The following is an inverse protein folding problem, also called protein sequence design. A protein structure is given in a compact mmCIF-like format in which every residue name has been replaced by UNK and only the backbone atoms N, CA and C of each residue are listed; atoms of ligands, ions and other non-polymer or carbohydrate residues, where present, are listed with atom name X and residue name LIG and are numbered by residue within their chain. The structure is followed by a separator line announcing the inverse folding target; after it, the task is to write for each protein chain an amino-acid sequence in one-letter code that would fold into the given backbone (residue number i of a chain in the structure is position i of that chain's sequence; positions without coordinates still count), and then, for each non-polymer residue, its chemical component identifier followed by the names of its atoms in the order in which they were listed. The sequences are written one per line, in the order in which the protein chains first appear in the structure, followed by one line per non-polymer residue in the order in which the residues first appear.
data_IF_455776950383
#
_entry.id   IF_455776950383
#
_cell.length_a   1.000
_cell.length_b   1.000
_cell.length_c   1.000
_cell.angle_alpha   90.00
_cell.angle_beta   90.00
_cell.angle_gamma   90.00
#
_symmetry.space_group_name_H-M   'P 1'
#
loop_
_entity.id
_entity.type
_entity.pdbx_description
1 polymer ?
#
# COMPACT_ATOMS: atom_id res chain seq x y z
N UNK A 1 37.00 -21.17 -42.82
CA UNK A 1 36.17 -21.92 -42.19
C UNK A 1 34.65 -21.25 -42.07
N UNK A 2 33.24 -21.80 -42.49
CA UNK A 2 32.48 -20.47 -42.60
C UNK A 2 32.43 -20.73 -40.94
N UNK A 3 31.76 -19.41 -39.86
CA UNK A 3 31.67 -18.86 -39.35
C UNK A 3 30.28 -19.72 -38.43
N UNK A 4 29.60 -20.36 -39.66
CA UNK A 4 28.39 -21.10 -39.14
C UNK A 4 28.88 -22.45 -38.64
N UNK A 5 29.93 -23.16 -38.97
CA UNK A 5 30.09 -24.26 -38.60
C UNK A 5 30.71 -24.58 -37.25
N UNK A 6 31.50 -23.43 -36.82
CA UNK A 6 31.90 -23.00 -35.29
C UNK A 6 30.82 -22.99 -34.65
N UNK A 7 29.78 -21.94 -34.90
CA UNK A 7 29.04 -21.53 -34.34
C UNK A 7 28.42 -23.04 -33.84
N UNK A 8 27.30 -24.14 -34.60
CA UNK A 8 27.09 -25.11 -34.67
C UNK A 8 27.68 -25.98 -34.20
N UNK A 9 29.29 -26.36 -34.04
CA UNK A 9 29.77 -26.91 -32.92
C UNK A 9 29.93 -26.71 -31.70
N UNK A 10 30.01 -25.24 -31.25
CA UNK A 10 29.84 -24.74 -29.86
C UNK A 10 28.76 -24.91 -29.14
N UNK A 11 27.42 -24.30 -30.13
CA UNK A 11 26.36 -24.85 -29.49
C UNK A 11 26.26 -26.54 -29.33
N UNK A 12 26.40 -27.45 -30.22
CA UNK A 12 26.34 -28.95 -29.55
C UNK A 12 27.07 -29.12 -28.41
N UNK A 13 27.88 -28.46 -28.29
CA UNK A 13 29.11 -28.98 -26.99
C UNK A 13 28.71 -28.12 -25.62
N UNK A 14 28.06 -27.06 -25.87
CA UNK A 14 27.15 -26.27 -25.12
C UNK A 14 25.74 -27.45 -24.78
N UNK A 15 25.47 -27.93 -25.22
CA UNK A 15 24.07 -28.83 -25.47
C UNK A 15 24.47 -30.06 -24.60
N UNK A 16 25.51 -30.74 -25.32
CA UNK A 16 25.84 -32.08 -25.19
C UNK A 16 26.57 -31.54 -23.35
N UNK A 17 26.88 -30.87 -22.73
CA UNK A 17 27.36 -30.18 -21.62
C UNK A 17 26.24 -29.96 -20.63
N UNK A 18 24.84 -30.17 -20.96
CA UNK A 18 23.78 -29.59 -20.35
C UNK A 18 23.69 -28.24 -19.77
N UNK A 19 24.13 -27.71 -20.32
CA UNK A 19 24.45 -25.93 -20.18
C UNK A 19 23.16 -25.14 -20.73
N UNK A 20 21.94 -25.90 -21.00
CA UNK A 20 20.47 -25.36 -20.90
C UNK A 20 20.49 -24.67 -20.26
N UNK A 21 19.60 -23.29 -20.36
CA UNK A 21 18.68 -22.77 -20.12
C UNK A 21 17.37 -23.55 -19.41
N UNK A 22 17.20 -23.32 -18.53
CA UNK A 22 15.28 -24.09 -18.24
C UNK A 22 14.69 -22.89 -17.46
N UNK A 23 13.34 -23.18 -17.62
CA UNK A 23 12.59 -22.08 -17.40
C UNK A 23 11.68 -23.00 -16.92
N UNK A 24 11.57 -23.32 -15.02
CA UNK A 24 10.61 -23.98 -13.95
C UNK A 24 9.86 -23.33 -13.37
N UNK A 25 8.73 -23.61 -12.88
CA UNK A 25 7.70 -23.12 -11.67
C UNK A 25 8.75 -23.24 -10.60
N UNK A 26 8.09 -22.26 -9.46
CA UNK A 26 8.75 -22.75 -8.51
C UNK A 26 7.89 -22.20 -6.98
N UNK A 27 7.82 -22.49 -5.43
CA UNK A 27 7.03 -21.34 -4.69
C UNK A 27 8.52 -21.04 -3.25
N UNK A 28 8.51 -19.94 -3.28
CA UNK A 28 8.75 -18.89 -2.21
C UNK A 28 8.49 -19.29 -1.19
N UNK A 29 10.40 -19.92 -0.32
CA UNK A 29 10.14 -20.65 1.21
C UNK A 29 10.39 -19.57 1.84
N UNK A 30 11.07 -18.72 1.58
CA UNK A 30 11.46 -16.94 2.53
C UNK A 30 12.80 -16.74 2.13
N UNK A 31 12.98 -15.73 3.08
CA UNK A 31 14.37 -15.18 2.41
C UNK A 31 15.67 -16.51 2.63
N UNK A 32 17.01 -15.95 1.67
CA UNK A 32 18.15 -16.49 2.15
C UNK A 32 19.05 -16.59 2.94
N UNK A 33 19.89 -16.78 3.84
CA UNK A 33 20.96 -16.35 4.29
C UNK A 33 21.94 -15.72 3.49
N UNK A 34 21.57 -14.42 3.83
CA UNK A 34 22.94 -13.15 3.11
C UNK A 34 21.31 -12.55 2.05
N UNK A 35 22.16 -12.44 0.77
CA UNK A 35 21.39 -11.80 -0.15
C UNK A 35 20.06 -13.09 -1.14
N UNK A 36 19.07 -12.84 -1.45
CA UNK A 36 18.32 -13.26 -2.21
C UNK A 36 17.44 -14.38 -1.23
N UNK A 37 16.56 -14.93 -2.25
CA UNK A 37 15.38 -15.91 -1.52
C UNK A 37 15.80 -17.67 -1.58
N UNK A 38 15.01 -18.19 -1.07
CA UNK A 38 14.57 -19.92 -1.05
C UNK A 38 13.41 -20.14 -1.81
N UNK A 39 13.79 -20.98 -2.92
CA UNK A 39 12.54 -21.15 -3.63
C UNK A 39 12.67 -22.49 -3.68
N UNK A 40 11.47 -23.64 -3.46
CA UNK A 40 11.48 -25.04 -4.10
C UNK A 40 10.58 -24.85 -5.33
N UNK A 41 11.21 -25.83 -6.21
CA UNK A 41 11.06 -25.70 -7.64
C UNK A 41 10.13 -27.07 -8.16
N UNK A 42 8.91 -27.15 -8.80
CA UNK A 42 7.97 -28.05 -8.35
C UNK A 42 9.02 -29.61 -8.73
N UNK A 43 8.31 -30.02 -8.64
CA UNK A 43 8.97 -31.67 -8.36
C UNK A 43 9.97 -31.80 -7.44
N UNK A 44 10.58 -30.96 -6.64
CA UNK A 44 11.81 -30.85 -6.04
C UNK A 44 11.05 -30.69 -4.70
N UNK A 45 12.07 -31.77 -3.65
CA UNK A 45 11.42 -31.27 -1.99
C UNK A 45 12.51 -30.25 -1.54
N UNK A 46 14.16 -29.96 -2.09
CA UNK A 46 14.90 -29.12 -1.42
C UNK A 46 15.13 -27.76 -1.79
N UNK A 47 14.87 -26.70 -0.99
CA UNK A 47 14.75 -25.16 -1.56
C UNK A 47 16.43 -25.01 -1.98
N UNK A 48 16.44 -24.10 -3.60
CA UNK A 48 17.34 -23.45 -3.81
C UNK A 48 17.47 -22.03 -3.58
N UNK A 49 18.45 -21.51 -3.27
CA UNK A 49 19.10 -20.30 -3.78
C UNK A 49 18.44 -19.66 -5.06
N UNK A 50 18.19 -18.40 -5.23
CA UNK A 50 17.50 -17.30 -6.57
C UNK A 50 18.00 -16.21 -5.77
N UNK A 51 18.44 -15.64 -6.85
CA UNK A 51 18.21 -14.33 -7.19
C UNK A 51 16.70 -13.64 -7.55
N UNK A 52 16.83 -12.36 -6.86
CA UNK A 52 15.60 -12.06 -7.80
C UNK A 52 15.67 -10.82 -8.31
N UNK A 53 14.93 -10.64 -9.80
CA UNK A 53 15.18 -9.52 -10.68
C UNK A 53 13.75 -8.83 -11.15
N UNK A 54 12.75 -9.62 -10.10
CA UNK A 54 11.26 -8.95 -9.93
C UNK A 54 11.06 -8.25 -8.74
N UNK A 55 12.16 -7.92 -7.61
CA UNK A 55 11.93 -6.93 -6.71
C UNK A 55 11.89 -8.43 -5.20
N UNK A 56 10.71 -8.03 -4.26
CA UNK A 56 10.35 -8.73 -3.29
C UNK A 56 9.64 -9.64 -3.50
N UNK A 57 10.00 -11.23 -3.25
CA UNK A 57 9.22 -12.54 -2.62
C UNK A 57 8.28 -12.76 -1.58
N UNK A 58 7.49 -12.88 -1.46
CA UNK A 58 6.84 -13.49 -0.69
C UNK A 58 7.10 -14.76 -0.17
N UNK A 59 6.42 -15.17 1.13
CA UNK A 59 6.40 -16.60 1.07
C UNK A 59 5.32 -16.81 0.78
N UNK A 60 5.37 -18.21 -0.07
CA UNK A 60 4.41 -19.13 -0.83
C UNK A 60 4.04 -18.32 -2.16
N UNK A 61 4.59 -17.19 -2.36
CA UNK A 61 4.38 -16.93 -3.73
C UNK A 61 5.00 -17.63 -4.95
N UNK A 62 4.04 -18.35 -5.87
CA UNK A 62 4.09 -18.71 -7.18
C UNK A 62 5.02 -18.09 -8.39
N UNK A 63 6.64 -18.27 -8.56
CA UNK A 63 7.60 -17.61 -9.53
C UNK A 63 8.16 -18.56 -10.91
N UNK A 64 8.18 -18.24 -11.45
CA UNK A 64 9.45 -18.68 -13.05
C UNK A 64 10.81 -18.54 -12.51
N UNK A 65 11.33 -19.44 -12.40
CA UNK A 65 12.95 -19.49 -11.78
C UNK A 65 13.41 -19.89 -13.31
N UNK A 66 14.54 -18.82 -13.96
CA UNK A 66 15.17 -19.15 -14.64
C UNK A 66 16.01 -19.39 -14.26
N UNK A 67 16.83 -20.95 -14.53
CA UNK A 67 18.33 -21.80 -13.89
C UNK A 67 19.05 -21.39 -15.26
N UNK A 68 20.29 -20.85 -15.01
CA UNK A 68 21.20 -20.53 -15.98
C UNK A 68 22.53 -20.94 -15.70
N UNK A 69 23.07 -22.10 -15.67
CA UNK A 69 24.23 -22.90 -15.66
C UNK A 69 25.41 -22.10 -16.38
N UNK A 70 26.44 -21.64 -15.55
CA UNK A 70 27.13 -21.69 -14.13
C UNK A 70 26.23 -20.29 -13.78
N UNK A 71 25.93 -19.56 -14.32
CA UNK A 71 25.39 -18.36 -13.99
C UNK A 71 24.82 -18.19 -12.49
N UNK A 72 23.93 -19.04 -12.05
CA UNK A 72 23.01 -19.36 -11.18
C UNK A 72 21.40 -19.52 -11.36
N UNK A 73 20.52 -19.07 -10.55
CA UNK A 73 19.34 -18.78 -10.10
C UNK A 73 19.04 -18.17 -10.10
N UNK A 74 17.65 -17.60 -11.27
CA UNK A 74 16.93 -16.56 -10.93
C UNK A 74 15.48 -16.31 -10.88
N UNK A 75 15.00 -15.76 -10.17
CA UNK A 75 13.43 -15.10 -10.80
C UNK A 75 13.11 -14.29 -11.54
N UNK A 76 12.21 -14.66 -12.48
CA UNK A 76 12.48 -13.58 -13.33
C UNK A 76 10.89 -12.81 -14.17
N UNK A 77 10.52 -13.67 -13.22
CA UNK A 77 8.17 -13.73 -12.87
C UNK A 77 7.56 -14.27 -12.42
N UNK A 78 6.63 -13.64 -12.02
CA UNK A 78 5.39 -14.59 -11.08
C UNK A 78 4.38 -15.44 -11.66
N UNK A 79 4.41 -16.73 -11.44
CA UNK A 79 3.49 -17.19 -11.97
C UNK A 79 2.25 -17.29 -11.53
N UNK A 80 1.22 -16.46 -12.44
CA UNK A 80 -0.46 -16.11 -12.08
C UNK A 80 -0.51 -14.42 -11.64
N UNK A 81 -1.04 -14.29 -10.82
CA UNK A 81 -1.34 -12.62 -10.42
C UNK A 81 0.00 -12.40 -8.92
N UNK A 82 1.05 -12.34 -9.09
CA UNK A 82 1.59 -11.56 -8.19
C UNK A 82 0.70 -11.71 -6.83
N UNK A 83 1.49 -12.05 -5.43
CA UNK A 83 0.40 -11.98 -4.40
C UNK A 83 0.72 -10.37 -4.37
N UNK A 84 -0.49 -9.71 -3.49
CA UNK A 84 -0.49 -8.05 -3.19
C UNK A 84 0.85 -7.41 -2.71
N UNK A 85 1.13 -8.33 -2.05
CA UNK A 85 2.83 -8.12 -1.47
C UNK A 85 4.18 -8.30 -2.08
N UNK A 86 4.19 -8.62 -3.14
CA UNK A 86 4.96 -8.06 -4.39
C UNK A 86 5.02 -7.14 -5.42
N UNK A 87 3.57 -6.71 -5.44
CA UNK A 87 3.71 -5.03 -5.79
C UNK A 87 3.82 -4.29 -4.28
N UNK A 88 4.17 -3.04 -4.59
CA UNK A 88 3.62 -1.31 -3.96
C UNK A 88 2.40 -2.16 -4.22
N UNK A 89 1.44 -2.61 -2.59
CA UNK A 89 0.13 -3.53 -2.63
C UNK A 89 -0.34 -1.82 -3.09
N UNK A 90 -1.22 -1.57 -4.58
CA UNK A 90 -1.90 -0.69 -4.69
C UNK A 90 -3.67 -1.06 -4.16
N UNK A 91 -4.24 -0.85 -3.16
CA UNK A 91 -5.36 -1.73 -3.00
C UNK A 91 -6.53 -1.22 -3.96
N UNK A 92 -6.38 -0.55 -4.48
CA UNK A 92 -7.14 -0.03 -5.42
C UNK A 92 -8.13 1.41 -4.61
N UNK A 93 -9.07 2.02 -4.96
CA UNK A 93 -9.66 2.57 -4.28
C UNK A 93 -10.97 1.59 -3.75
N UNK A 94 -10.72 2.32 -1.99
CA UNK A 94 -11.80 1.25 -0.96
C UNK A 94 -12.65 2.35 -1.04
N UNK A 95 -13.80 1.96 -1.18
CA UNK A 95 -15.09 2.85 -0.69
C UNK A 95 -16.17 2.11 0.66
N UNK A 96 -16.30 2.96 1.82
CA UNK A 96 -17.29 2.78 3.08
C UNK A 96 -16.49 1.75 3.11
N UNK A 97 -15.88 1.32 3.41
CA UNK A 97 -14.76 0.12 4.42
C UNK A 97 -13.56 0.56 5.75
N UNK A 98 -13.69 2.19 5.31
CA UNK A 98 -12.95 2.64 6.91
C UNK A 98 -14.07 2.56 8.01
N UNK A 99 -13.09 1.67 8.91
CA UNK A 99 -13.81 1.45 10.35
C UNK A 99 -13.65 2.88 11.09
N UNK A 100 -14.52 4.02 11.12
CA UNK A 100 -14.76 4.43 11.85
C UNK A 100 -16.02 4.99 13.16
N UNK A 101 -15.41 5.68 13.80
CA UNK A 101 -16.41 5.48 14.90
C UNK A 101 -16.37 7.52 15.02
N UNK A 102 -17.81 7.60 15.00
CA UNK A 102 -18.27 8.73 14.51
C UNK A 102 -18.51 9.77 15.88
N UNK A 103 -18.00 10.63 16.25
CA UNK A 103 -18.63 11.42 17.36
C UNK A 103 -19.67 11.99 17.55
N UNK A 104 -20.36 12.12 18.59
CA UNK A 104 -21.71 12.75 18.86
C UNK A 104 -21.93 14.13 18.08
N UNK A 105 -23.15 14.01 17.43
CA UNK A 105 -23.66 14.87 16.18
C UNK A 105 -22.92 14.80 14.69
N UNK A 106 -21.88 13.58 14.40
CA UNK A 106 -21.61 13.28 13.52
C UNK A 106 -22.49 12.21 12.83
N UNK A 107 -22.42 11.85 11.27
CA UNK A 107 -23.18 10.72 10.80
C UNK A 107 -22.24 10.82 9.37
N UNK A 108 -22.45 9.52 8.76
CA UNK A 108 -21.46 8.84 7.93
C UNK A 108 -22.07 9.51 6.45
N UNK A 109 -21.26 10.17 6.02
CA UNK A 109 -21.26 10.60 4.67
C UNK A 109 -20.59 10.26 2.96
N UNK A 110 -19.66 9.35 3.41
CA UNK A 110 -19.16 8.96 2.70
C UNK A 110 -17.84 8.47 3.14
N UNK A 111 -16.96 7.36 3.04
CA UNK A 111 -15.53 7.13 3.17
C UNK A 111 -14.85 6.40 1.92
N UNK A 112 -13.35 6.66 1.69
CA UNK A 112 -12.87 5.84 1.04
C UNK A 112 -11.56 6.24 1.44
N UNK A 113 -10.32 4.99 1.01
CA UNK A 113 -9.10 5.21 0.58
C UNK A 113 -8.29 4.03 -0.28
N UNK A 114 -7.03 4.61 -0.59
CA UNK A 114 -6.57 4.20 -0.98
C UNK A 114 -4.76 3.60 -0.50
N UNK A 115 -4.28 2.67 -0.54
CA UNK A 115 -3.00 2.01 -0.23
C UNK A 115 -2.07 2.07 -1.36
N UNK A 116 -1.08 2.98 -1.45
CA UNK A 116 0.32 2.21 -2.79
C UNK A 116 1.41 2.26 -1.66
N UNK A 117 1.84 0.73 -1.56
CA UNK A 117 2.80 0.76 -0.88
C UNK A 117 2.89 1.08 1.09
N UNK A 118 3.87 1.66 1.16
CA UNK A 118 3.56 2.03 2.24
C UNK A 118 2.79 3.32 2.48
N UNK A 119 2.61 4.27 1.42
CA UNK A 119 1.16 6.02 1.91
C UNK A 119 -0.28 4.62 1.68
N UNK A 120 -0.66 5.61 2.32
CA UNK A 120 -2.77 5.99 2.38
C UNK A 120 -2.98 7.28 2.08
N UNK A 121 -3.96 7.52 0.70
CA UNK A 121 -4.76 8.17 0.54
C UNK A 121 -5.38 8.10 1.35
N UNK A 122 -6.41 9.13 2.38
CA UNK A 122 -7.64 8.95 3.28
C UNK A 122 -8.57 10.02 2.14
N UNK A 123 -9.72 9.57 2.14
CA UNK A 123 -10.70 10.88 1.96
C UNK A 123 -11.70 10.25 3.11
N UNK A 124 -12.52 11.23 3.80
CA UNK A 124 -13.68 11.18 5.12
C UNK A 124 -14.77 11.99 4.34
N UNK A 125 -15.93 11.96 4.70
CA UNK A 125 -16.99 12.62 4.49
C UNK A 125 -17.57 12.73 5.59
N UNK A 126 -18.38 13.83 6.06
CA UNK A 126 -19.22 13.69 7.63
C UNK A 126 -20.70 14.59 7.16
N UNK A 127 -21.39 14.09 7.59
CA UNK A 127 -22.68 15.23 7.83
C UNK A 127 -22.83 15.66 9.37
N UNK A 128 -23.17 17.13 9.41
CA UNK A 128 -22.80 17.27 10.97
C UNK A 128 -24.39 16.90 11.06
N UNK A 129 -25.11 16.26 12.24
CA UNK A 129 -26.31 16.00 12.90
C UNK A 129 -26.46 16.92 14.37
N UNK A 130 -25.33 16.88 14.60
CA UNK A 130 -26.07 18.21 16.01
C UNK A 130 -25.99 19.59 15.79
N UNK A 131 -26.00 20.80 16.46
CA UNK A 131 -25.50 21.95 16.60
C UNK A 131 -24.58 22.73 15.88
N UNK A 132 -25.17 23.68 15.01
CA UNK A 132 -24.10 24.31 14.08
C UNK A 132 -23.00 24.57 14.89
N UNK A 133 -21.69 24.48 14.46
CA UNK A 133 -20.31 24.90 14.95
C UNK A 133 -19.95 26.71 14.18
N UNK A 134 -20.11 27.32 15.27
CA UNK A 134 -19.89 28.76 14.67
C UNK A 134 -18.43 29.26 14.95
N UNK A 135 -17.66 29.57 14.58
CA UNK A 135 -15.84 30.67 14.10
C UNK A 135 -16.54 31.61 14.76
N UNK A 136 -15.88 32.52 15.95
CA UNK A 136 -15.51 33.56 15.93
C UNK A 136 -15.01 34.98 15.19
N UNK A 137 -14.87 35.87 15.04
CA UNK A 137 -14.26 36.82 14.36
C UNK A 137 -12.67 36.82 13.73
N UNK A 138 -12.17 36.07 14.97
CA UNK A 138 -10.46 35.49 14.18
C UNK A 138 -10.71 34.23 13.84
N UNK A 139 -11.57 33.14 14.03
CA UNK A 139 -11.72 32.01 12.79
C UNK A 139 -11.55 30.75 14.02
N UNK A 140 -11.34 31.17 15.28
CA UNK A 140 -11.41 30.40 16.72
C UNK A 140 -12.90 29.60 16.36
N UNK A 141 -12.83 28.45 17.14
CA UNK A 141 -13.71 27.45 17.82
C UNK A 141 -13.09 26.63 18.73
N UNK A 142 -13.48 26.17 19.49
CA UNK A 142 -13.17 24.87 20.33
C UNK A 142 -13.01 23.53 19.77
N UNK A 143 -11.71 23.15 20.24
CA UNK A 143 -10.92 21.45 19.34
C UNK A 143 -12.45 21.05 18.88
N UNK A 144 -12.86 20.61 18.02
CA UNK A 144 -14.34 19.46 17.59
C UNK A 144 -13.23 18.49 17.48
N UNK A 145 -13.50 17.09 18.15
CA UNK A 145 -13.42 15.81 17.40
C UNK A 145 -14.49 15.01 16.89
N UNK A 146 -14.39 14.94 15.65
CA UNK A 146 -15.41 14.65 14.91
C UNK A 146 -15.68 13.10 14.47
N UNK A 147 -14.21 12.24 14.21
CA UNK A 147 -14.21 10.61 14.09
C UNK A 147 -13.25 10.24 14.89
N UNK A 148 -13.10 9.17 14.85
CA UNK A 148 -11.77 8.42 15.18
C UNK A 148 -11.99 7.38 13.92
N UNK A 149 -10.43 6.95 13.68
CA UNK A 149 -10.37 5.93 12.92
C UNK A 149 -9.49 4.79 13.70
N UNK A 150 -10.91 3.82 14.04
CA UNK A 150 -10.79 2.67 14.87
C UNK A 150 -9.83 1.55 15.12
N UNK A 151 -9.21 1.49 13.67
CA UNK A 151 -8.11 0.23 13.08
C UNK A 151 -6.73 1.33 13.11
N UNK A 152 -5.80 0.48 14.28
CA UNK A 152 -4.58 0.71 14.58
C UNK A 152 -4.12 1.16 13.44
N UNK A 153 -4.08 -0.17 12.35
CA UNK A 153 -3.12 0.00 10.88
C UNK A 153 -3.49 1.17 9.72
N UNK A 154 -4.35 1.97 9.92
CA UNK A 154 -4.86 2.92 9.58
C UNK A 154 -4.29 4.31 10.19
N UNK A 155 -3.34 4.37 11.52
CA UNK A 155 -3.30 5.46 12.01
C UNK A 155 -1.45 5.97 11.78
N UNK A 156 -1.35 7.55 11.51
CA UNK A 156 -0.03 7.98 11.17
C UNK A 156 0.85 7.60 12.63
N UNK A 157 1.98 7.74 12.05
CA UNK A 157 3.06 7.45 13.10
C UNK A 157 3.30 9.14 13.48
N UNK A 158 2.47 10.23 13.09
CA UNK A 158 3.30 11.73 13.25
C UNK A 158 2.10 12.12 13.52
N UNK A 159 1.50 13.08 13.86
CA UNK A 159 0.27 13.82 13.71
C UNK A 159 0.06 14.61 12.22
N UNK A 160 -0.66 14.85 11.53
CA UNK A 160 -1.07 15.48 10.54
C UNK A 160 -2.05 16.41 10.52
N UNK A 161 -1.72 17.81 10.06
CA UNK A 161 -2.57 18.79 9.98
C UNK A 161 -3.05 19.18 8.50
N UNK A 162 -3.95 19.24 8.29
CA UNK A 162 -4.23 19.28 6.73
C UNK A 162 -5.46 19.91 6.85
N UNK A 163 -6.14 20.49 5.46
CA UNK A 163 -7.53 21.63 5.40
C UNK A 163 -8.71 20.64 5.44
N UNK A 164 -9.50 20.92 6.14
CA UNK A 164 -10.79 20.79 5.37
C UNK A 164 -11.74 21.23 5.07
N UNK A 165 -13.05 21.18 4.21
CA UNK A 165 -13.83 21.79 3.26
C UNK A 165 -15.22 21.48 3.81
N UNK A 166 -16.07 22.57 4.10
CA UNK A 166 -17.41 22.07 4.19
C UNK A 166 -18.32 22.84 2.83
N UNK A 167 -19.60 22.79 2.95
CA UNK A 167 -20.35 23.21 1.62
C UNK A 167 -20.23 24.73 1.62
N UNK A 168 -19.56 25.15 2.82
CA UNK A 168 -19.57 27.13 2.72
C UNK A 168 -18.63 27.58 3.53
N UNK A 169 -17.93 26.60 4.39
CA UNK A 169 -16.20 27.18 4.96
C UNK A 169 -15.38 26.10 4.71
N UNK A 170 -13.87 26.07 5.27
CA UNK A 170 -12.93 25.67 5.25
C UNK A 170 -12.12 26.33 6.13
N UNK A 171 -11.40 25.44 7.16
CA UNK A 171 -10.36 25.38 7.74
C UNK A 171 -9.25 24.45 7.95
N UNK A 172 -8.72 24.49 9.37
CA UNK A 172 -7.38 23.61 9.92
C UNK A 172 -8.33 22.44 10.60
N UNK A 173 -7.81 21.31 10.19
CA UNK A 173 -8.10 20.18 10.82
C UNK A 173 -6.73 19.02 11.46
N UNK A 174 -7.00 18.17 12.66
CA UNK A 174 -5.53 17.58 12.58
C UNK A 174 -5.80 15.99 12.51
N UNK A 175 -5.22 14.79 12.05
CA UNK A 175 -5.17 13.33 12.59
C UNK A 175 -4.28 13.37 13.52
N UNK A 176 -4.45 13.09 14.63
CA UNK A 176 -3.29 12.30 15.76
C UNK A 176 -3.11 11.60 15.72
N UNK A 177 -1.88 10.58 16.07
CA UNK A 177 -1.52 9.66 16.42
C UNK A 177 -2.64 8.58 17.02
N UNK A 178 -3.49 8.62 17.55
CA UNK A 178 -4.33 8.17 18.42
C UNK A 178 -5.83 7.64 17.22
N UNK A 179 -5.42 8.24 15.91
CA UNK A 179 -6.07 7.94 14.97
C UNK A 179 -7.49 9.07 15.15
N UNK A 180 -7.74 10.45 16.09
CA UNK A 180 -7.95 11.23 16.08
C UNK A 180 -8.61 12.08 15.35
N UNK A 181 -9.25 12.94 14.47
CA UNK A 181 -9.64 14.00 13.49
C UNK A 181 -10.23 15.01 14.62
N UNK A 182 -9.46 15.97 14.26
CA UNK A 182 -10.11 17.29 15.43
C UNK A 182 -10.13 18.83 14.47
N UNK A 183 -11.50 19.49 14.49
CA UNK A 183 -11.33 20.46 13.68
C UNK A 183 -10.53 21.28 14.45
N UNK A 184 -9.96 22.67 14.03
CA UNK A 184 -9.12 23.47 15.08
C UNK A 184 -10.11 25.01 14.81
N UNK A 185 -9.60 25.34 13.58
CA UNK A 185 -10.34 26.42 13.24
C UNK A 185 -11.32 26.40 11.93
N UNK A 186 -11.62 27.58 11.53
CA UNK A 186 -12.53 27.52 10.48
C UNK A 186 -12.31 29.04 9.98
N UNK A 187 -12.98 29.39 8.67
CA UNK A 187 -13.08 30.98 8.52
C UNK A 187 -13.83 31.74 9.25
N UNK A 188 -12.96 33.03 9.51
CA UNK A 188 -14.13 34.01 10.73
C UNK A 188 -15.25 33.61 10.08
N UNK A 189 -16.07 34.32 11.30
CA UNK A 189 -17.69 34.46 11.43
C UNK A 189 -18.52 33.15 10.83
N UNK A 190 -17.78 32.12 9.94
CA UNK A 190 -18.05 31.08 9.49
C UNK A 190 -19.26 30.09 10.17
N UNK A 191 -19.93 29.34 9.23
CA UNK A 191 -20.67 28.40 10.56
C UNK A 191 -20.69 26.50 9.55
N UNK A 192 -20.10 25.54 10.31
CA UNK A 192 -20.59 24.05 9.77
C UNK A 192 -22.01 23.90 10.46
N UNK A 193 -22.80 24.33 9.62
CA UNK A 193 -24.77 24.21 10.01
C UNK A 193 -25.09 22.67 10.14
N UNK A 194 -25.91 22.44 10.88
CA UNK A 194 -26.69 21.39 10.73
C UNK A 194 -27.34 20.83 9.36
N UNK A 195 -26.20 19.04 8.52
CA UNK A 195 -26.86 18.74 7.88
C UNK A 195 -25.66 19.40 6.77
N UNK A 196 -24.67 20.14 7.00
CA UNK A 196 -23.34 20.76 6.25
C UNK A 196 -22.83 19.53 6.18
N UNK A 197 -21.91 18.93 4.81
CA UNK A 197 -21.05 17.97 4.71
C UNK A 197 -19.69 18.74 5.30
N UNK A 198 -18.60 18.31 5.84
CA UNK A 198 -17.87 18.14 6.28
C UNK A 198 -16.76 17.33 5.24
N UNK A 199 -15.54 17.70 4.46
CA UNK A 199 -14.53 16.61 3.26
C UNK A 199 -13.20 17.24 4.23
N UNK A 200 -12.83 16.05 4.43
CA UNK A 200 -11.30 15.83 4.48
C UNK A 200 -10.74 14.71 3.62
N UNK A 201 -9.10 15.62 3.30
CA UNK A 201 -8.11 14.78 2.20
C UNK A 201 -7.13 14.55 3.11
N UNK A 202 -6.32 13.68 3.03
CA UNK A 202 -4.91 13.12 3.77
C UNK A 202 -4.49 12.55 3.51
N UNK A 203 -2.86 12.54 3.13
CA UNK A 203 -2.04 11.60 2.46
C UNK A 203 -1.22 11.30 3.68
N UNK A 204 -0.49 10.06 3.75
CA UNK A 204 0.67 9.78 4.87
C UNK A 204 0.91 8.19 4.65
N UNK A 205 2.58 8.14 4.98
CA UNK A 205 3.13 6.87 5.68
C UNK A 205 2.40 6.13 6.67
N UNK A 206 1.93 4.90 6.29
CA UNK A 206 1.75 3.59 7.47
C UNK A 206 2.32 3.08 8.29
N UNK A 207 2.91 3.16 9.42
CA UNK A 207 3.36 2.10 10.38
C UNK A 207 4.34 1.04 9.95
N UNK A 208 5.36 1.11 9.38
CA UNK A 208 5.87 -0.45 9.23
C UNK A 208 5.82 -1.58 10.27
N UNK A 209 4.73 -2.31 9.86
CA UNK A 209 4.37 -3.23 11.06
C UNK A 209 5.15 -4.62 10.66
#
# INVERSE_FOLDING_TARGET
MPVKAIAEAVLDRVLQMGLTSRLRPATVVGAASGSGFRVVVDGDTVPMRVGSLVGALPKKSRVMVLMTPPAGNHVVGFLGVPPQSAYLADTGVVVDKLALLYEAGWAAAGNSYRIVGSRIELSINLTRTGAAITASALGNITDTLIVTLSNRAFRPSITKNFMFRSSVTSGAALLSTSGQVILLDMHPTSSISTNDTVRLSVDYLLPVV
#
